data_IF_732269917884
#
_entry.id   IF_732269917884
#
_cell.length_a   1.000
_cell.length_b   1.000
_cell.length_c   1.000
_cell.angle_alpha   90.00
_cell.angle_beta   90.00
_cell.angle_gamma   90.00
#
_symmetry.space_group_name_H-M   'P 1'
#
loop_
_entity.id
_entity.type
_entity.pdbx_description
1 polymer ?
#
# COMPACT_ATOMS: atom_id res chain seq x y z
N UNK A 1 6.53 21.10 -10.14
CA UNK A 1 6.13 19.53 -10.80
C UNK A 1 5.54 18.70 -10.16
N UNK A 2 5.02 17.86 -10.64
CA UNK A 2 4.38 16.68 -10.24
C UNK A 2 5.32 16.30 -9.13
N UNK A 3 6.72 15.74 -9.84
CA UNK A 3 7.74 15.53 -9.01
C UNK A 3 8.25 15.98 -7.58
N UNK A 4 8.66 17.41 -7.89
CA UNK A 4 9.01 18.24 -7.19
C UNK A 4 7.84 17.99 -5.50
N UNK A 5 6.59 17.81 -6.16
CA UNK A 5 5.13 18.02 -5.21
C UNK A 5 5.29 16.54 -3.67
N UNK A 6 6.18 15.49 -4.84
CA UNK A 6 6.19 14.47 -4.31
C UNK A 6 7.61 13.66 -3.95
N UNK A 7 8.75 14.77 -4.02
CA UNK A 7 9.55 14.95 -2.76
C UNK A 7 9.55 16.13 -1.39
N UNK A 8 8.74 16.80 -1.86
CA UNK A 8 8.40 17.58 -0.87
C UNK A 8 7.65 16.80 0.37
N UNK A 9 6.72 15.89 0.04
CA UNK A 9 6.55 14.76 1.13
C UNK A 9 7.31 14.13 2.26
N UNK A 10 8.62 13.82 1.22
CA UNK A 10 9.87 12.81 2.01
C UNK A 10 10.40 14.23 3.25
N UNK A 11 10.10 15.63 2.67
CA UNK A 11 11.30 16.67 3.73
C UNK A 11 10.32 16.66 4.72
N UNK A 12 8.97 16.81 5.25
CA UNK A 12 8.62 16.67 6.56
C UNK A 12 9.14 15.71 7.63
N UNK A 13 9.22 14.40 6.87
CA UNK A 13 10.42 13.68 7.68
C UNK A 13 11.38 13.73 8.09
N UNK A 14 11.42 14.11 9.31
CA UNK A 14 13.13 14.44 9.53
C UNK A 14 14.30 13.36 9.32
N UNK A 15 15.56 13.62 8.67
CA UNK A 15 16.50 12.67 8.76
C UNK A 15 16.87 11.88 9.40
N UNK A 16 17.73 10.84 9.28
CA UNK A 16 17.81 9.60 10.50
C UNK A 16 17.34 8.77 11.17
N UNK A 17 17.33 7.19 11.43
CA UNK A 17 18.51 6.67 11.05
C UNK A 17 18.32 5.35 10.59
N UNK A 18 19.28 4.87 9.66
CA UNK A 18 19.62 3.91 8.54
C UNK A 18 19.58 2.36 8.90
N UNK A 19 18.91 2.12 9.90
CA UNK A 19 19.32 1.17 10.42
C UNK A 19 18.24 -0.19 10.05
N UNK A 20 16.86 0.20 9.78
CA UNK A 20 15.49 -0.95 9.99
C UNK A 20 15.35 -0.95 8.39
N UNK A 21 15.62 -0.44 7.68
CA UNK A 21 15.80 -0.83 6.00
C UNK A 21 16.68 -1.94 5.81
N UNK A 22 17.66 -2.54 6.34
CA UNK A 22 18.18 -3.36 6.11
C UNK A 22 17.71 -4.72 6.33
N UNK A 23 16.96 -5.16 7.38
CA UNK A 23 16.43 -6.59 7.75
C UNK A 23 15.20 -6.96 6.78
N UNK A 24 14.32 -6.17 6.20
CA UNK A 24 13.67 -6.28 4.82
C UNK A 24 13.96 -6.36 3.60
N UNK A 25 15.33 -6.39 3.51
CA UNK A 25 15.94 -6.85 2.44
C UNK A 25 17.36 -8.21 2.25
N UNK A 26 16.86 -9.23 2.45
CA UNK A 26 17.09 -10.36 2.39
C UNK A 26 16.22 -11.59 1.71
N UNK A 27 15.87 -10.99 0.49
CA UNK A 27 15.75 -12.72 -0.47
C UNK A 27 16.44 -12.61 -1.46
N UNK A 28 18.01 -12.78 -1.45
CA UNK A 28 18.92 -13.11 -3.04
C UNK A 28 18.50 -13.92 -3.82
N UNK A 29 18.77 -14.25 -4.79
CA UNK A 29 18.86 -15.52 -5.56
C UNK A 29 20.20 -16.27 -4.45
N UNK A 30 19.72 -17.45 -4.88
CA UNK A 30 21.07 -18.07 -4.30
C UNK A 30 22.48 -18.06 -4.48
N UNK A 31 23.18 -17.89 -3.11
CA UNK A 31 24.23 -17.60 -2.76
C UNK A 31 24.97 -18.55 -3.18
N UNK A 32 26.39 -18.67 -3.35
CA UNK A 32 27.64 -19.87 -3.25
C UNK A 32 27.38 -20.31 -1.63
N UNK A 33 27.53 -21.24 -1.07
CA UNK A 33 27.68 -21.85 0.19
C UNK A 33 28.50 -20.76 0.82
N UNK A 34 27.77 -20.32 1.80
CA UNK A 34 28.00 -20.04 3.03
C UNK A 34 28.68 -20.08 3.64
N UNK A 35 30.19 -19.01 4.29
CA UNK A 35 31.28 -19.84 5.32
C UNK A 35 30.73 -20.32 6.50
N UNK A 36 31.50 -20.87 7.22
CA UNK A 36 31.34 -21.12 8.72
C UNK A 36 31.38 -20.07 9.16
N UNK A 37 32.27 -18.75 9.41
CA UNK A 37 31.98 -17.65 10.02
C UNK A 37 30.74 -17.02 9.66
N UNK A 38 29.94 -16.61 8.87
CA UNK A 38 28.73 -16.07 8.63
C UNK A 38 28.02 -16.93 8.74
N UNK A 39 27.84 -18.31 9.36
CA UNK A 39 26.53 -19.23 9.86
C UNK A 39 26.94 -18.71 11.60
N UNK A 40 28.02 -18.83 12.32
CA UNK A 40 27.97 -18.37 13.60
C UNK A 40 27.85 -16.68 13.76
N UNK A 41 28.10 -15.82 12.97
CA UNK A 41 27.47 -14.66 13.15
C UNK A 41 25.73 -15.08 13.13
N UNK A 42 24.98 -15.31 12.42
CA UNK A 42 24.01 -15.68 12.09
C UNK A 42 23.08 -16.35 13.97
N UNK A 43 23.99 -17.53 13.92
CA UNK A 43 23.50 -18.40 15.11
C UNK A 43 23.67 -17.14 16.24
N UNK A 44 24.81 -16.16 16.41
CA UNK A 44 24.76 -15.20 17.18
C UNK A 44 23.66 -13.98 17.35
N UNK A 45 23.13 -13.94 16.27
CA UNK A 45 22.31 -13.04 16.11
C UNK A 45 20.95 -13.33 16.44
N UNK A 46 20.65 -14.45 15.78
CA UNK A 46 19.42 -15.30 16.36
C UNK A 46 19.21 -15.37 18.18
N UNK A 47 20.17 -16.06 18.84
CA UNK A 47 20.25 -15.80 20.01
C UNK A 47 19.71 -14.72 21.13
N UNK A 48 20.55 -13.66 20.14
CA UNK A 48 20.31 -11.98 20.66
C UNK A 48 18.92 -11.81 20.60
N UNK A 49 18.53 -12.25 19.22
CA UNK A 49 17.01 -12.01 19.31
C UNK A 49 16.20 -12.55 20.02
N UNK A 50 15.56 -14.30 20.29
CA UNK A 50 15.38 -14.61 21.18
C UNK A 50 15.59 -14.36 22.93
N UNK A 51 16.76 -13.83 22.99
CA UNK A 51 16.60 -12.87 24.33
C UNK A 51 16.21 -11.64 24.45
N UNK A 52 16.54 -11.03 23.19
CA UNK A 52 16.03 -9.81 23.38
C UNK A 52 13.84 -10.26 23.12
N UNK A 53 13.83 -11.35 22.74
CA UNK A 53 12.62 -11.60 22.54
C UNK A 53 11.99 -12.12 24.29
N UNK A 54 12.49 -12.75 25.09
CA UNK A 54 12.25 -13.13 26.03
C UNK A 54 12.24 -12.16 27.27
N UNK A 55 13.01 -11.27 26.83
CA UNK A 55 13.23 -10.19 27.68
C UNK A 55 11.94 -9.08 27.68
N UNK A 56 11.25 -8.94 26.98
CA UNK A 56 10.13 -8.68 25.73
C UNK A 56 8.98 -9.33 26.70
N UNK A 57 8.68 -10.55 26.75
CA UNK A 57 7.80 -11.22 27.40
C UNK A 57 8.04 -10.87 28.71
N UNK A 58 9.04 -11.53 29.30
CA UNK A 58 9.21 -11.28 30.33
C UNK A 58 8.19 -9.73 30.85
N UNK A 59 8.55 -8.73 30.22
CA UNK A 59 8.00 -7.36 30.83
C UNK A 59 6.58 -7.35 30.28
N UNK A 60 5.98 -8.15 30.61
CA UNK A 60 4.59 -8.25 30.89
C UNK A 60 4.57 -7.97 32.54
N UNK A 61 4.29 -6.62 32.23
CA UNK A 61 4.52 -6.41 33.62
C UNK A 61 3.29 -6.10 34.15
N UNK A 62 3.58 -6.27 35.57
CA UNK A 62 1.95 -6.25 36.95
C UNK A 62 2.80 -4.67 37.57
N UNK A 63 1.39 -3.63 36.94
CA UNK A 63 1.34 -2.50 36.91
C UNK A 63 2.59 -1.52 37.51
N UNK A 64 3.43 -0.86 36.75
CA UNK A 64 4.40 0.19 37.33
C UNK A 64 3.74 1.42 36.97
N UNK A 65 2.93 1.89 37.18
CA UNK A 65 2.15 2.93 36.18
C UNK A 65 2.44 3.60 35.41
N UNK A 66 3.38 3.14 33.96
CA UNK A 66 3.16 3.78 32.90
C UNK A 66 2.02 2.92 32.52
N UNK A 67 1.41 4.47 31.26
CA UNK A 67 0.14 3.34 30.65
C UNK A 67 1.04 3.09 29.28
N UNK A 68 0.82 1.84 28.87
CA UNK A 68 1.30 1.76 27.34
C UNK A 68 -0.18 1.63 26.22
N UNK A 69 0.35 1.75 24.74
CA UNK A 69 -1.05 1.45 24.15
C UNK A 69 0.07 0.79 22.89
N UNK A 70 -0.29 -0.56 22.34
CA UNK A 70 -0.28 -1.07 21.69
C UNK A 70 -0.73 -0.63 20.46
N UNK A 71 -0.26 -0.88 19.52
CA UNK A 71 -0.76 -0.65 18.04
C UNK A 71 -0.22 -1.53 17.06
N UNK A 72 -1.44 -2.05 16.44
CA UNK A 72 -0.98 -3.45 15.35
C UNK A 72 -1.12 -2.37 14.17
N UNK A 73 0.63 -2.75 13.56
CA UNK A 73 0.67 -0.74 12.64
C UNK A 73 1.24 -2.15 11.37
N UNK A 74 0.83 -1.68 10.25
CA UNK A 74 1.20 -2.20 8.67
C UNK A 74 2.63 -1.69 8.81
N UNK A 75 3.48 -2.02 7.89
CA UNK A 75 4.76 -2.12 8.10
C UNK A 75 5.26 -1.23 6.62
N UNK A 76 4.74 -0.17 6.92
CA UNK A 76 4.15 1.16 5.74
C UNK A 76 5.66 2.15 6.04
N UNK A 77 6.14 3.18 5.20
CA UNK A 77 7.24 4.14 5.14
C UNK A 77 6.69 4.59 6.02
N UNK A 78 5.55 4.90 6.41
CA UNK A 78 4.71 5.71 7.47
C UNK A 78 5.15 5.63 8.98
N UNK A 79 5.30 4.25 9.23
CA UNK A 79 5.40 3.64 10.77
C UNK A 79 6.15 3.98 11.45
N UNK A 80 7.93 4.20 11.01
CA UNK A 80 8.86 5.14 11.69
C UNK A 80 8.59 6.33 12.09
N UNK A 81 7.81 7.06 10.86
CA UNK A 81 7.94 8.63 11.40
C UNK A 81 6.58 8.61 12.49
N UNK A 82 5.66 7.81 12.39
CA UNK A 82 4.30 7.88 13.17
C UNK A 82 4.99 7.22 14.92
N UNK A 83 6.18 6.42 14.63
CA UNK A 83 6.38 5.99 16.24
C UNK A 83 8.03 7.09 16.45
N UNK A 84 8.30 7.71 15.84
CA UNK A 84 8.98 9.17 16.26
C UNK A 84 7.90 10.03 16.65
N UNK A 85 6.72 10.54 16.05
CA UNK A 85 6.09 11.54 16.43
C UNK A 85 5.29 11.08 18.25
N UNK A 86 5.30 9.55 17.90
CA UNK A 86 4.70 9.19 19.38
C UNK A 86 5.86 9.45 20.81
N UNK A 87 7.13 9.40 19.69
CA UNK A 87 8.18 9.51 21.30
C UNK A 87 8.65 10.85 21.33
N UNK A 88 8.74 11.66 20.50
CA UNK A 88 9.00 13.07 20.61
C UNK A 88 8.08 14.03 20.40
N UNK A 89 6.89 13.93 20.61
CA UNK A 89 5.44 14.35 20.55
C UNK A 89 4.59 14.21 21.57
N UNK A 90 3.77 13.00 21.29
CA UNK A 90 2.79 12.39 22.16
C UNK A 90 3.51 11.98 23.40
N UNK A 91 4.28 10.79 23.88
CA UNK A 91 4.58 10.82 24.85
C UNK A 91 4.92 11.83 26.05
N UNK A 92 5.64 12.79 25.41
CA UNK A 92 6.04 14.14 26.32
C UNK A 92 5.16 14.95 26.50
N UNK A 93 3.82 14.66 25.81
CA UNK A 93 2.56 15.65 26.14
C UNK A 93 1.88 15.23 26.90
N UNK A 94 1.51 13.35 27.09
CA UNK A 94 0.78 12.66 27.87
C UNK A 94 1.31 11.78 28.60
N UNK A 95 2.18 12.08 28.49
CA UNK A 95 2.70 10.61 29.33
C UNK A 95 2.57 9.05 29.39
N UNK A 96 1.79 9.03 28.17
CA UNK A 96 1.49 7.81 27.78
C UNK A 96 2.48 7.37 26.85
N UNK A 97 3.06 6.20 26.59
CA UNK A 97 3.81 4.99 25.55
C UNK A 97 3.12 4.94 24.80
N UNK A 98 3.58 4.68 23.24
CA UNK A 98 2.62 3.92 22.24
C UNK A 98 3.97 3.25 21.28
N UNK A 99 3.53 2.13 21.16
CA UNK A 99 4.61 1.04 20.47
C UNK A 99 3.40 0.64 19.41
N UNK A 100 3.89 0.88 18.13
CA UNK A 100 3.80 0.77 16.70
C UNK A 100 4.61 -0.80 16.29
N UNK A 101 3.99 -1.67 16.14
CA UNK A 101 4.65 -3.11 15.96
C UNK A 101 3.35 -4.04 14.80
N UNK A 102 3.95 -4.75 14.08
CA UNK A 102 3.25 -5.78 13.21
C UNK A 102 4.13 -6.06 12.67
N UNK A 103 3.13 -7.55 11.66
CA UNK A 103 3.83 -8.46 10.96
C UNK A 103 3.90 -7.66 9.61
N UNK A 104 5.08 -8.68 8.67
CA UNK A 104 4.42 -8.23 7.18
C UNK A 104 3.46 -7.94 6.28
N UNK A 105 2.84 -6.93 5.99
CA UNK A 105 1.98 -6.92 5.46
C UNK A 105 0.65 -7.92 5.18
N UNK A 106 1.39 -8.87 4.37
CA UNK A 106 0.78 -10.02 4.04
C UNK A 106 -0.06 -11.21 4.38
N UNK A 107 0.66 -11.08 6.59
CA UNK A 107 0.23 -11.31 7.49
C UNK A 107 -0.78 -10.93 8.07
N UNK A 108 -0.70 -9.55 7.96
CA UNK A 108 -1.41 -8.55 8.68
C UNK A 108 -2.99 -8.91 9.20
N UNK A 109 -3.61 -9.03 8.30
CA UNK A 109 -5.11 -9.43 7.87
C UNK A 109 -5.39 -11.02 9.04
N UNK A 110 -4.69 -11.96 8.52
CA UNK A 110 -4.32 -13.46 9.27
C UNK A 110 -4.35 -13.23 10.93
N UNK A 111 -3.61 -12.17 10.93
CA UNK A 111 -3.25 -12.17 12.97
C UNK A 111 -4.04 -11.27 13.30
N UNK A 112 -4.89 -10.08 12.38
CA UNK A 112 -6.27 -9.55 13.03
C UNK A 112 -7.22 -10.52 13.44
N UNK A 113 -7.26 -11.47 12.31
CA UNK A 113 -8.87 -12.34 12.40
C UNK A 113 -8.55 -13.08 14.15
N UNK A 114 -7.50 -13.55 13.91
CA UNK A 114 -7.15 -14.60 15.05
C UNK A 114 -7.08 -13.69 16.53
N UNK A 115 -6.95 -12.51 16.34
CA UNK A 115 -6.75 -11.35 18.09
C UNK A 115 -8.28 -11.43 17.83
N UNK A 116 -8.99 -11.43 17.10
CA UNK A 116 -10.72 -10.61 16.99
C UNK A 116 -11.28 -12.70 17.55
N UNK A 117 -10.72 -13.49 16.50
CA UNK A 117 -11.59 -14.57 17.57
C UNK A 117 -11.13 -15.53 18.62
N UNK A 118 -9.41 -14.77 18.83
CA UNK A 118 -10.00 -15.08 20.54
C UNK A 118 -10.00 -13.97 21.65
N UNK A 119 -10.63 -12.78 21.45
CA UNK A 119 -10.42 -11.72 21.99
C UNK A 119 -9.29 -11.50 22.87
N UNK A 120 -8.20 -11.14 22.07
CA UNK A 120 -7.10 -11.08 22.54
C UNK A 120 -6.29 -9.58 22.86
N UNK A 121 -6.11 -9.09 24.69
CA UNK A 121 -5.79 -7.91 24.24
C UNK A 121 -5.01 -7.52 24.08
N UNK A 122 -4.16 -8.06 23.42
CA UNK A 122 -2.40 -7.80 22.57
C UNK A 122 -2.12 -7.07 22.36
N UNK A 123 -3.52 -5.99 21.70
CA UNK A 123 -2.73 -4.91 20.99
C UNK A 123 -4.25 -3.97 21.03
N UNK A 124 -4.65 -2.84 21.35
CA UNK A 124 -4.88 -1.94 22.08
C UNK A 124 -5.90 -1.23 20.37
N UNK A 125 -5.10 -0.79 19.84
CA UNK A 125 -5.33 -0.17 18.63
C UNK A 125 -5.07 -1.31 17.15
N UNK A 126 -5.82 -0.88 16.00
CA UNK A 126 -5.67 -1.61 15.00
C UNK A 126 -5.76 -0.60 13.90
N UNK A 127 -4.53 -0.67 13.13
CA UNK A 127 -3.77 -0.01 11.82
C UNK A 127 -4.77 -1.07 10.78
N UNK A 128 -5.83 -0.68 10.21
CA UNK A 128 -6.32 -1.87 9.66
C UNK A 128 -6.54 -1.32 7.97
N UNK A 129 -6.30 -1.98 6.78
CA UNK A 129 -6.89 -1.72 5.51
C UNK A 129 -8.09 -1.77 5.15
N UNK A 130 -8.54 -0.49 4.51
CA UNK A 130 -10.14 -0.02 3.62
C UNK A 130 -11.06 -1.72 3.68
N UNK A 131 -10.15 -2.50 2.90
CA UNK A 131 -10.86 -3.98 2.93
C UNK A 131 -11.69 -4.99 4.07
N UNK A 132 -10.70 -4.80 5.05
CA UNK A 132 -10.80 -5.49 6.35
C UNK A 132 -11.90 -5.15 7.25
N UNK A 133 -12.46 -3.78 7.19
CA UNK A 133 -13.29 -3.57 8.26
C UNK A 133 -14.32 -4.00 8.46
N UNK A 134 -15.18 -4.29 7.49
CA UNK A 134 -16.37 -4.89 7.52
C UNK A 134 -16.45 -6.46 8.26
N UNK A 135 -15.47 -7.40 8.06
CA UNK A 135 -15.22 -8.08 8.41
C UNK A 135 -15.31 -8.26 10.14
N UNK A 136 -14.16 -7.11 10.49
CA UNK A 136 -13.80 -7.25 11.86
C UNK A 136 -14.82 -6.54 12.95
N UNK A 137 -15.87 -5.55 12.08
CA UNK A 137 -17.09 -5.18 12.55
C UNK A 137 -17.71 -6.61 12.89
N UNK A 138 -18.08 -7.24 12.01
CA UNK A 138 -19.05 -8.48 12.13
C UNK A 138 -18.40 -9.42 12.81
N UNK A 139 -16.93 -9.59 13.28
CA UNK A 139 -16.61 -10.43 14.45
C UNK A 139 -16.73 -9.87 15.62
N UNK A 140 -17.02 -8.61 15.69
CA UNK A 140 -17.24 -8.04 17.27
C UNK A 140 -16.30 -7.34 17.84
N UNK A 141 -15.00 -7.14 17.05
CA UNK A 141 -13.97 -7.02 17.33
C UNK A 141 -13.04 -5.06 17.09
N UNK A 142 -14.51 -4.59 17.13
CA UNK A 142 -14.36 -3.31 16.91
C UNK A 142 -14.92 -2.15 17.76
N UNK A 143 -14.01 -1.18 18.39
CA UNK A 143 -14.95 -0.59 19.51
C UNK A 143 -15.90 0.68 18.31
N UNK A 144 -16.81 1.02 19.18
CA UNK A 144 -17.82 1.62 18.50
C UNK A 144 -17.15 3.45 19.12
N UNK A 145 -16.56 4.07 17.86
CA UNK A 145 -16.29 5.44 18.45
C UNK A 145 -17.22 6.50 18.14
N UNK A 146 -18.07 6.14 17.83
CA UNK A 146 -19.67 7.07 17.96
C UNK A 146 -20.56 7.74 19.82
N UNK A 147 -19.54 7.83 20.53
CA UNK A 147 -20.09 7.72 21.78
C UNK A 147 -19.60 9.15 22.52
N UNK A 148 -20.06 8.97 23.73
CA UNK A 148 -19.94 10.80 24.45
C UNK A 148 -18.26 10.29 25.02
N UNK A 149 -17.57 9.11 25.28
CA UNK A 149 -16.61 8.80 25.36
C UNK A 149 -15.31 9.42 24.37
N UNK A 150 -16.05 9.28 23.12
CA UNK A 150 -15.52 9.59 21.81
C UNK A 150 -15.68 10.38 20.90
N UNK A 151 -15.73 10.23 19.40
CA UNK A 151 -16.82 11.45 18.78
C UNK A 151 -17.57 12.30 19.25
N UNK A 152 -18.50 12.12 19.98
CA UNK A 152 -19.84 12.52 20.70
C UNK A 152 -19.61 13.44 22.32
N UNK A 153 -18.08 13.04 22.14
CA UNK A 153 -17.49 14.36 23.48
C UNK A 153 -17.39 15.79 23.01
N UNK A 154 -18.14 16.40 24.08
CA UNK A 154 -18.13 17.68 24.05
C UNK A 154 -16.52 18.27 24.11
N UNK A 155 -16.06 17.67 24.30
CA UNK A 155 -14.39 18.01 24.45
C UNK A 155 -13.76 16.96 23.40
N UNK A 156 -13.84 16.53 22.74
CA UNK A 156 -13.50 15.53 21.79
C UNK A 156 -12.19 16.85 20.90
N UNK A 157 -10.77 16.54 21.25
CA UNK A 157 -9.79 16.91 20.12
C UNK A 157 -9.49 17.06 18.90
N UNK A 158 -10.28 16.07 18.39
CA UNK A 158 -10.89 15.71 16.97
C UNK A 158 -12.24 15.58 16.88
N UNK A 159 -13.27 16.36 15.71
CA UNK A 159 -14.35 15.54 15.07
C UNK A 159 -14.21 14.72 14.10
N UNK A 160 -15.61 13.72 13.98
CA UNK A 160 -15.54 13.12 12.51
C UNK A 160 -15.13 14.04 11.43
N UNK A 161 -16.03 14.69 11.75
CA UNK A 161 -16.63 16.07 10.80
C UNK A 161 -14.92 16.54 9.78
N UNK A 162 -14.32 16.63 10.65
CA UNK A 162 -12.71 17.18 10.48
C UNK A 162 -11.60 16.36 8.92
N UNK A 163 -12.41 15.15 8.76
CA UNK A 163 -12.14 14.49 7.89
C UNK A 163 -12.53 14.51 6.92
N UNK A 164 -11.93 14.39 5.77
CA UNK A 164 -12.53 14.42 4.24
C UNK A 164 -13.69 13.13 4.27
N UNK A 165 -15.01 13.84 4.00
CA UNK A 165 -16.63 13.20 4.30
C UNK A 165 -16.47 12.01 3.50
N UNK A 166 -15.92 11.65 2.14
CA UNK A 166 -16.21 10.31 1.49
C UNK A 166 -14.83 8.94 2.04
N UNK A 167 -13.86 9.81 2.13
CA UNK A 167 -12.51 8.85 2.72
C UNK A 167 -13.50 8.64 4.47
N UNK A 168 -13.36 9.15 4.96
CA UNK A 168 -13.98 9.20 6.57
C UNK A 168 -15.37 8.22 6.73
N UNK A 169 -16.12 8.40 6.21
CA UNK A 169 -17.25 7.59 5.86
C UNK A 169 -17.49 6.17 5.76
N UNK A 170 -16.32 6.00 4.43
CA UNK A 170 -15.83 4.71 3.70
C UNK A 170 -14.53 3.90 4.36
N UNK A 171 -14.04 4.56 5.24
CA UNK A 171 -12.79 3.82 6.16
C UNK A 171 -13.25 3.58 7.62
N UNK A 172 -14.94 4.42 8.01
CA UNK A 172 -14.42 4.96 9.32
C UNK A 172 -15.91 4.27 10.12
N UNK A 173 -16.99 4.15 8.64
CA UNK A 173 -18.70 3.84 9.28
C UNK A 173 -18.61 2.34 8.56
N UNK A 174 -19.79 1.68 8.73
CA UNK A 174 -20.49 0.45 8.42
C UNK A 174 -21.62 -0.43 8.90
N UNK A 175 -22.24 -0.75 7.91
CA UNK A 175 -21.91 -0.85 6.62
C UNK A 175 -22.64 0.76 5.52
N UNK A 176 -21.24 0.83 4.63
CA UNK A 176 -22.05 1.77 3.40
C UNK A 176 -22.03 1.43 2.16
N UNK A 177 -22.41 2.23 1.39
CA UNK A 177 -22.29 1.95 0.18
C UNK A 177 -21.02 2.93 -0.79
N UNK A 178 -19.90 1.84 -0.64
CA UNK A 178 -18.63 2.64 -1.07
C UNK A 178 -18.61 3.43 -2.51
N UNK A 179 -19.37 3.33 -3.08
CA UNK A 179 -19.56 4.16 -4.36
C UNK A 179 -20.29 5.71 -3.75
N UNK A 180 -21.41 5.52 -3.18
CA UNK A 180 -21.59 6.72 -2.78
C UNK A 180 -20.58 7.47 -1.89
N UNK A 181 -20.39 6.77 -0.65
CA UNK A 181 -19.65 6.98 0.01
C UNK A 181 -18.19 8.00 -0.46
N UNK A 182 -17.48 6.95 -1.31
CA UNK A 182 -15.87 7.87 -2.57
C UNK A 182 -16.79 9.01 -3.03
N UNK A 183 -17.81 8.81 -3.65
CA UNK A 183 -18.42 10.29 -4.05
C UNK A 183 -18.94 11.55 -2.92
N UNK A 184 -18.73 11.67 -2.26
CA UNK A 184 -18.55 12.36 -0.99
C UNK A 184 -20.48 12.62 -0.63
N UNK A 185 -21.41 11.63 -1.07
CA UNK A 185 -22.65 11.36 -1.10
C UNK A 185 -22.14 11.01 0.34
N UNK A 186 -22.61 11.17 1.54
CA UNK A 186 -22.37 10.49 2.65
C UNK A 186 -23.69 10.80 3.94
N UNK A 187 -24.74 11.56 3.37
CA UNK A 187 -25.60 11.81 4.36
C UNK A 187 -26.72 10.89 4.87
N UNK A 188 -26.92 9.75 4.75
CA UNK A 188 -27.33 8.23 4.85
C UNK A 188 -27.02 7.86 5.68
N UNK A 189 -25.37 8.07 5.95
CA UNK A 189 -24.70 7.17 6.67
C UNK A 189 -24.45 7.81 8.05
N UNK A 190 -25.30 9.02 8.65
CA UNK A 190 -24.21 9.76 9.47
C UNK A 190 -24.92 9.21 10.76
N UNK A 191 -26.20 8.29 10.67
CA UNK A 191 -26.95 7.68 11.93
C UNK A 191 -26.57 6.05 12.18
N UNK A 192 -24.98 5.72 11.06
CA UNK A 192 -24.42 4.71 11.62
C UNK A 192 -23.08 4.50 12.77
N UNK A 193 -23.03 3.43 13.21
CA UNK A 193 -21.82 3.62 14.29
C UNK A 193 -19.94 3.72 13.49
N UNK A 194 -19.54 4.69 14.13
CA UNK A 194 -18.19 4.77 13.75
C UNK A 194 -17.15 3.86 14.47
N UNK A 195 -16.40 2.98 13.56
CA UNK A 195 -15.48 1.58 14.06
C UNK A 195 -13.94 2.09 13.66
N UNK A 196 -13.60 3.33 13.34
CA UNK A 196 -12.48 3.63 13.12
C UNK A 196 -12.33 4.75 11.86
N UNK A 197 -11.10 5.18 12.15
CA UNK A 197 -10.67 6.84 11.92
C UNK A 197 -9.56 7.00 10.67
N UNK A 198 -9.90 7.77 9.40
CA UNK A 198 -9.15 7.89 8.25
C UNK A 198 -8.15 8.38 8.41
N UNK A 199 -6.73 7.27 8.80
CA UNK A 199 -5.28 7.73 9.03
C UNK A 199 -4.64 8.17 7.90
N UNK A 200 -4.43 7.20 6.88
CA UNK A 200 -3.31 7.28 5.65
C UNK A 200 -4.41 7.00 4.39
N UNK A 201 -4.28 7.96 3.51
CA UNK A 201 -4.61 7.83 2.10
C UNK A 201 -3.79 7.44 0.68
N UNK A 202 -3.92 6.36 0.51
CA UNK A 202 -3.36 5.73 -0.53
C UNK A 202 -3.92 5.71 -2.01
N UNK A 203 -3.54 6.38 -3.12
CA UNK A 203 -3.93 6.22 -4.71
C UNK A 203 -2.53 5.45 -5.16
N UNK A 204 -3.05 4.55 -6.30
CA UNK A 204 -1.87 4.11 -7.49
C UNK A 204 -1.97 5.46 -8.25
N UNK A 205 -0.63 5.39 -8.61
CA UNK A 205 -0.10 6.63 -10.15
C UNK A 205 0.72 5.34 -10.40
N UNK A 206 0.89 6.08 -12.10
CA UNK A 206 1.90 5.55 -12.85
C UNK A 206 3.46 5.98 -12.53
N UNK A 207 4.63 5.78 -12.70
CA UNK A 207 5.69 6.18 -12.90
C UNK A 207 6.57 6.02 -13.96
N UNK A 208 6.98 6.56 -14.91
CA UNK A 208 7.48 6.60 -16.06
C UNK A 208 8.99 6.80 -16.31
N UNK A 209 9.64 6.62 -17.36
CA UNK A 209 11.38 6.77 -17.17
C UNK A 209 11.47 7.73 -18.16
N UNK A 210 11.44 9.07 -17.96
CA UNK A 210 11.44 10.26 -18.60
C UNK A 210 12.57 9.82 -19.94
N UNK A 211 13.94 9.17 -19.41
CA UNK A 211 14.69 9.52 -20.31
C UNK A 211 14.64 8.79 -21.06
N UNK A 212 14.02 7.09 -21.16
CA UNK A 212 14.00 5.91 -21.88
C UNK A 212 12.81 6.22 -22.62
N UNK A 213 11.69 7.01 -22.52
CA UNK A 213 11.00 7.79 -23.07
C UNK A 213 11.27 8.07 -24.36
N UNK A 214 12.21 9.22 -24.03
CA UNK A 214 12.97 10.48 -24.79
C UNK A 214 13.77 9.35 -26.14
N UNK A 215 14.65 8.60 -25.85
CA UNK A 215 15.16 8.04 -26.27
C UNK A 215 14.81 7.13 -27.12
N UNK A 216 13.06 6.54 -26.47
CA UNK A 216 12.55 5.74 -27.75
C UNK A 216 11.72 6.19 -28.67
N UNK A 217 11.60 7.52 -28.28
CA UNK A 217 10.89 8.38 -29.78
C UNK A 217 9.48 8.35 -28.86
N UNK A 218 9.32 7.76 -27.44
CA UNK A 218 7.77 7.91 -26.99
C UNK A 218 7.29 9.29 -26.45
N UNK A 219 7.31 10.24 -27.42
CA UNK A 219 7.33 12.01 -27.13
C UNK A 219 6.26 12.73 -27.10
N UNK A 220 6.08 13.93 -26.83
CA UNK A 220 4.48 14.89 -27.12
C UNK A 220 5.30 15.23 -28.34
N UNK A 221 4.51 16.29 -29.04
CA UNK A 221 4.72 17.48 -29.99
C UNK A 221 5.62 18.20 -29.85
N UNK A 222 6.12 18.42 -28.65
CA UNK A 222 7.58 19.52 -28.10
C UNK A 222 8.92 18.29 -27.61
N UNK A 223 8.93 17.09 -28.12
CA UNK A 223 9.62 16.23 -28.29
C UNK A 223 10.18 15.65 -26.64
N UNK A 224 8.95 15.95 -26.15
CA UNK A 224 9.30 15.39 -24.52
C UNK A 224 8.47 13.87 -23.80
N UNK A 225 9.27 13.30 -22.87
CA UNK A 225 8.40 12.16 -22.91
C UNK A 225 6.60 11.95 -22.61
N UNK A 226 6.06 11.30 -23.26
CA UNK A 226 4.45 11.57 -22.91
C UNK A 226 4.14 10.33 -22.13
N UNK A 227 3.42 10.14 -21.07
CA UNK A 227 2.66 9.62 -20.08
C UNK A 227 1.66 8.30 -20.79
N UNK A 228 1.47 6.98 -21.22
CA UNK A 228 0.76 6.65 -21.74
C UNK A 228 -0.62 6.81 -20.99
N UNK A 229 -1.94 7.04 -21.80
CA UNK A 229 -2.76 7.51 -21.69
C UNK A 229 -3.97 5.96 -21.13
N UNK A 230 -3.79 5.03 -22.14
CA UNK A 230 -4.55 4.26 -21.99
C UNK A 230 -3.92 2.81 -21.77
N UNK A 231 -4.45 1.52 -21.40
CA UNK A 231 -3.55 0.24 -21.75
C UNK A 231 -3.54 -0.01 -22.72
N UNK A 232 -3.30 0.08 -24.05
CA UNK A 232 -2.91 -0.07 -25.21
C UNK A 232 -1.56 0.78 -25.19
N UNK A 233 -1.59 1.88 -25.67
CA UNK A 233 0.08 2.79 -24.94
C UNK A 233 0.66 2.16 -24.54
N UNK A 234 -0.04 1.99 -23.35
CA UNK A 234 1.25 1.81 -21.89
C UNK A 234 1.44 -0.04 -22.03
N UNK A 235 0.87 -1.12 -22.48
CA UNK A 235 1.35 -2.36 -23.76
C UNK A 235 2.15 -1.44 -24.68
N UNK A 236 2.63 -0.87 -25.66
CA UNK A 236 3.32 -0.64 -27.02
C UNK A 236 4.54 -0.07 -26.12
N UNK A 237 4.19 0.72 -25.03
CA UNK A 237 5.29 1.27 -24.27
C UNK A 237 5.99 -0.29 -23.78
N UNK A 238 5.41 -0.44 -22.89
CA UNK A 238 5.92 -1.77 -22.53
C UNK A 238 6.90 -2.26 -23.10
N UNK A 239 6.53 -3.11 -24.37
CA UNK A 239 6.87 -3.90 -25.60
C UNK A 239 8.00 -3.40 -25.82
N UNK A 240 8.02 -1.86 -26.05
CA UNK A 240 8.98 -0.99 -26.72
C UNK A 240 10.75 -1.17 -26.36
N UNK A 241 9.88 -1.48 -24.79
CA UNK A 241 11.09 -0.12 -23.25
C UNK A 241 11.66 -2.22 -23.11
N UNK A 242 10.84 -2.96 -23.07
CA UNK A 242 11.30 -4.55 -22.78
C UNK A 242 12.81 -5.14 -23.33
N UNK A 243 13.69 -5.29 -22.43
CA UNK A 243 14.91 -5.76 -22.76
C UNK A 243 15.68 -6.88 -21.83
N UNK A 244 14.60 -8.49 -22.11
CA UNK A 244 15.00 -9.19 -21.27
C UNK A 244 16.02 -10.00 -21.06
N UNK A 245 16.74 -10.18 -22.21
CA UNK A 245 18.51 -10.38 -22.52
C UNK A 245 19.08 -9.68 -21.33
N UNK A 246 18.96 -8.22 -20.75
CA UNK A 246 19.34 -7.40 -19.74
C UNK A 246 18.88 -7.42 -18.41
N UNK A 247 17.88 -8.18 -18.48
CA UNK A 247 17.13 -8.21 -17.03
C UNK A 247 15.97 -6.68 -17.21
N UNK A 248 16.15 -6.21 -18.29
CA UNK A 248 15.00 -5.26 -17.95
C UNK A 248 13.89 -4.70 -18.43
N UNK A 249 12.95 -4.67 -18.37
CA UNK A 249 11.15 -4.70 -18.16
C UNK A 249 10.54 -3.64 -18.72
N UNK A 250 9.34 -3.57 -19.51
CA UNK A 250 8.74 -2.99 -19.42
C UNK A 250 8.09 -1.88 -18.21
N UNK A 251 7.70 -2.97 -17.68
CA UNK A 251 6.92 -2.60 -15.96
C UNK A 251 6.79 -3.55 -15.03
N UNK A 252 7.81 -2.95 -14.06
CA UNK A 252 8.12 -3.25 -12.58
C UNK A 252 6.25 -3.95 -12.36
N UNK A 253 5.79 -4.56 -11.78
CA UNK A 253 4.65 -5.32 -11.53
C UNK A 253 4.83 -6.79 -9.97
N UNK A 254 4.29 -6.33 -8.93
CA UNK A 254 3.73 -7.81 -8.05
C UNK A 254 2.80 -8.34 -8.53
N UNK A 255 2.61 -9.63 -8.18
CA UNK A 255 1.74 -10.96 -9.01
C UNK A 255 1.42 -12.26 -7.89
N UNK A 256 2.51 -11.55 -6.54
CA UNK A 256 2.08 -12.81 -5.75
C UNK A 256 0.53 -12.80 -4.86
N UNK A 257 0.49 -14.52 -5.02
CA UNK A 257 -0.78 -14.55 -4.61
C UNK A 257 -1.29 -14.27 -2.84
N UNK A 258 0.05 -14.04 -2.03
CA UNK A 258 -0.09 -13.29 -0.94
C UNK A 258 -1.05 -12.25 -0.51
N UNK A 259 -1.65 -12.30 0.61
CA UNK A 259 -2.49 -11.17 0.53
C UNK A 259 -3.34 -10.85 -0.51
N UNK A 260 -3.51 -9.44 -1.11
CA UNK A 260 -4.26 -8.59 -2.33
C UNK A 260 -3.29 -8.46 -3.01
N UNK A 261 -1.91 -8.91 -3.23
CA UNK A 261 -1.40 -8.31 -4.40
C UNK A 261 -1.73 -8.54 -5.57
N UNK A 262 -1.79 -10.10 -6.08
CA UNK A 262 -2.40 -9.65 -7.76
C UNK A 262 -3.40 -9.13 -8.23
N UNK A 263 -4.37 -8.72 -6.69
CA UNK A 263 -5.88 -8.61 -6.86
C UNK A 263 -5.43 -6.86 -6.97
N UNK A 264 -4.79 -6.35 -6.88
CA UNK A 264 -4.48 -4.99 -6.46
C UNK A 264 -3.51 -4.45 -7.76
N UNK A 265 -3.01 -5.13 -8.61
CA UNK A 265 -2.54 -4.70 -9.73
C UNK A 265 -3.57 -4.65 -10.77
N UNK A 266 -4.61 -6.00 -10.77
CA UNK A 266 -5.19 -5.93 -11.69
C UNK A 266 -6.47 -5.35 -11.20
N UNK A 267 -7.21 -4.45 -10.52
CA UNK A 267 -8.46 -3.96 -9.76
C UNK A 267 -8.13 -2.46 -10.91
N UNK A 268 -7.41 -2.10 -11.32
CA UNK A 268 -6.99 -0.86 -12.37
C UNK A 268 -7.76 -1.25 -13.61
N UNK A 269 -7.32 -2.38 -14.55
CA UNK A 269 -8.19 -3.15 -15.11
C UNK A 269 -9.68 -3.23 -14.91
N UNK A 270 -9.75 -3.97 -14.13
CA UNK A 270 -11.22 -4.39 -14.14
C UNK A 270 -12.28 -3.38 -13.71
N UNK A 271 -11.89 -1.94 -13.11
CA UNK A 271 -12.68 -1.01 -13.29
C UNK A 271 -12.68 0.12 -14.08
N UNK A 272 -11.76 -0.23 -14.76
CA UNK A 272 -11.43 0.50 -16.28
C UNK A 272 -11.99 0.49 -17.16
N UNK A 273 -12.52 -0.89 -17.45
CA UNK A 273 -13.37 -1.85 -18.48
C UNK A 273 -15.01 -1.53 -18.22
N UNK A 274 -15.11 -0.91 -16.95
CA UNK A 274 -16.45 -1.08 -16.36
C UNK A 274 -17.04 -1.67 -15.51
N UNK A 275 -16.59 -2.59 -15.19
CA UNK A 275 -16.54 -4.10 -14.06
C UNK A 275 -16.59 -3.25 -12.39
N UNK A 276 -17.09 -4.11 -11.77
CA UNK A 276 -17.41 -3.83 -10.54
C UNK A 276 -17.03 -5.03 -10.10
N UNK A 277 -17.15 -4.94 -8.52
CA UNK A 277 -17.06 -6.32 -7.45
C UNK A 277 -17.97 -6.78 -6.75
N UNK A 278 -19.04 -6.07 -6.49
CA UNK A 278 -19.97 -6.38 -6.32
C UNK A 278 -20.93 -5.67 -6.14
N UNK A 279 -22.32 -5.84 -6.32
CA UNK A 279 -23.40 -4.92 -6.07
C UNK A 279 -23.36 -3.56 -5.06
N UNK A 280 -23.46 -2.79 -5.00
CA UNK A 280 -22.87 -1.66 -3.38
C UNK A 280 -24.38 -1.54 -2.83
N UNK A 281 -25.49 -2.11 -3.09
CA UNK A 281 -26.75 -1.98 -2.51
C UNK A 281 -27.37 -3.27 -2.03
N UNK A 282 -27.00 -4.33 -2.31
CA UNK A 282 -27.78 -5.58 -2.34
C UNK A 282 -26.45 -6.40 -2.02
N UNK A 283 -25.06 -6.35 -2.11
CA UNK A 283 -23.80 -6.57 -1.72
C UNK A 283 -23.60 -8.38 -2.88
N UNK A 284 -24.01 -8.66 -3.57
CA UNK A 284 -24.60 -9.36 -4.54
C UNK A 284 -22.77 -9.22 -5.24
N UNK A 285 -22.40 -10.60 -5.01
CA UNK A 285 -20.65 -10.56 -6.16
C UNK A 285 -21.16 -11.49 -7.48
N UNK A 286 -21.58 -12.33 -7.55
CA UNK A 286 -22.01 -13.71 -8.06
C UNK A 286 -23.00 -12.81 -9.31
N UNK A 287 -22.34 -12.92 -10.67
CA UNK A 287 -22.95 -12.20 -11.66
C UNK A 287 -22.31 -10.77 -11.71
N UNK A 288 -21.64 -10.35 -10.82
CA UNK A 288 -20.96 -8.78 -10.81
C UNK A 288 -19.52 -8.83 -11.08
N UNK A 289 -18.84 -9.80 -10.41
CA UNK A 289 -17.34 -9.76 -10.35
C UNK A 289 -16.89 -10.38 -12.17
N UNK A 290 -17.45 -11.12 -12.48
CA UNK A 290 -17.44 -11.68 -13.67
C UNK A 290 -18.24 -11.36 -14.91
N UNK A 291 -18.59 -10.22 -15.02
CA UNK A 291 -19.44 -10.26 -15.90
C UNK A 291 -18.42 -10.45 -17.69
N UNK A 292 -18.76 -9.65 -18.84
CA UNK A 292 -18.51 -10.16 -19.58
C UNK A 292 -17.21 -8.92 -19.87
N UNK A 293 -17.73 -7.88 -19.21
CA UNK A 293 -16.20 -6.49 -19.25
C UNK A 293 -15.36 -6.77 -18.48
N UNK A 294 -15.72 -7.75 -17.38
CA UNK A 294 -14.65 -8.02 -16.03
C UNK A 294 -13.48 -9.11 -16.75
N UNK A 295 -14.33 -10.28 -17.83
CA UNK A 295 -13.52 -11.67 -18.42
C UNK A 295 -12.35 -10.60 -19.33
N UNK A 296 -13.02 -9.63 -19.74
CA UNK A 296 -12.09 -8.99 -20.88
C UNK A 296 -11.08 -8.20 -20.16
N UNK A 297 -11.43 -7.64 -19.33
CA UNK A 297 -10.23 -6.71 -18.67
C UNK A 297 -8.98 -7.76 -17.70
N UNK A 298 -9.55 -9.29 -17.00
CA UNK A 298 -8.72 -10.27 -16.86
C UNK A 298 -7.91 -10.58 -18.02
N UNK A 299 -8.40 -11.22 -19.06
CA UNK A 299 -8.35 -11.58 -20.51
C UNK A 299 -6.51 -10.91 -20.67
N UNK A 300 -6.77 -9.00 -20.75
CA UNK A 300 -5.97 -8.39 -21.44
C UNK A 300 -4.99 -8.41 -19.83
N UNK A 301 -5.34 -7.94 -18.88
CA UNK A 301 -4.35 -7.92 -17.74
C UNK A 301 -3.26 -9.51 -17.62
N UNK A 302 -3.82 -10.82 -18.01
CA UNK A 302 -3.16 -12.16 -18.40
C UNK A 302 -1.87 -11.78 -19.19
N UNK A 303 -2.35 -11.14 -20.72
CA UNK A 303 -1.60 -10.80 -21.25
C UNK A 303 -0.21 -10.78 -21.41
N UNK A 304 -0.20 -9.64 -20.20
CA UNK A 304 1.17 -8.69 -19.89
C UNK A 304 2.28 -9.66 -19.17
N UNK A 305 2.12 -10.53 -18.34
CA UNK A 305 3.41 -11.28 -18.61
C UNK A 305 3.14 -12.86 -19.33
N UNK A 306 1.94 -13.47 -19.85
CA UNK A 306 1.83 -15.12 -20.72
C UNK A 306 2.08 -14.50 -22.05
N UNK A 307 2.06 -13.46 -22.42
CA UNK A 307 2.29 -13.08 -24.44
C UNK A 307 3.10 -12.21 -24.79
N UNK A 308 2.92 -10.55 -23.66
CA UNK A 308 3.58 -10.01 -24.39
C UNK A 308 5.03 -10.13 -23.89
N UNK A 309 5.68 -10.57 -22.72
CA UNK A 309 6.30 -10.93 -21.53
C UNK A 309 7.43 -9.57 -21.03
N UNK A 310 6.28 -8.67 -20.86
CA UNK A 310 7.08 -7.13 -20.71
C UNK A 310 6.82 -7.36 -19.15
N UNK A 311 6.82 -8.26 -18.09
CA UNK A 311 6.96 -8.41 -17.18
C UNK A 311 7.96 -9.23 -16.17
N UNK A 312 9.07 -8.96 -15.51
CA UNK A 312 10.05 -9.62 -14.84
C UNK A 312 9.69 -11.33 -14.18
N UNK A 313 9.72 -12.18 -14.84
CA UNK A 313 9.09 -13.14 -14.63
C UNK A 313 9.52 -13.82 -12.73
N UNK A 314 10.17 -13.63 -12.26
CA UNK A 314 10.40 -13.51 -10.89
C UNK A 314 9.10 -12.33 -9.95
N UNK A 315 8.43 -11.52 -10.86
CA UNK A 315 7.25 -10.47 -9.99
C UNK A 315 6.02 -11.92 -9.82
N UNK A 316 6.01 -13.17 -10.07
CA UNK A 316 4.38 -14.01 -9.61
C UNK A 316 5.29 -14.53 -7.78
N UNK A 317 6.15 -14.03 -7.44
CA UNK A 317 6.53 -14.07 -6.17
C UNK A 317 7.09 -12.52 -4.94
N UNK A 318 6.72 -11.25 -6.32
CA UNK A 318 6.76 -9.92 -5.48
C UNK A 318 5.64 -9.48 -5.17
N UNK A 319 5.76 -8.81 -3.90
CA UNK A 319 5.15 -7.92 -3.34
C UNK A 319 5.87 -6.30 -3.75
N UNK A 320 5.33 -5.42 -2.78
CA UNK A 320 5.30 -4.03 -3.18
C UNK A 320 7.18 -3.81 -2.75
N UNK A 321 7.64 -4.30 -1.37
CA UNK A 321 8.82 -3.84 -1.80
C UNK A 321 10.06 -4.45 -2.66
N UNK A 322 9.59 -5.52 -3.69
CA UNK A 322 10.67 -6.22 -4.86
C UNK A 322 9.98 -5.30 -5.85
N UNK A 323 8.86 -4.44 -5.78
CA UNK A 323 8.48 -3.78 -7.10
C UNK A 323 9.46 -2.80 -6.61
N UNK A 324 9.29 -1.76 -5.59
CA UNK A 324 10.16 -0.75 -5.55
C UNK A 324 11.70 -1.12 -5.63
N UNK A 325 12.02 -2.18 -4.76
CA UNK A 325 13.64 -2.37 -5.33
C UNK A 325 13.47 -2.16 -7.12
N UNK A 326 12.64 -3.13 -7.68
CA UNK A 326 12.90 -3.41 -9.32
C UNK A 326 13.63 -1.75 -9.90
N UNK A 327 12.48 -1.06 -9.40
CA UNK A 327 12.58 0.28 -10.09
C UNK A 327 13.94 1.43 -9.60
N UNK A 328 14.20 1.65 -8.46
CA UNK A 328 15.24 1.67 -7.90
C UNK A 328 16.51 1.02 -8.29
N UNK A 329 16.65 0.25 -8.62
CA UNK A 329 18.12 -0.75 -8.91
C UNK A 329 18.00 -0.52 -10.66
N UNK A 330 17.10 0.38 -11.45
CA UNK A 330 17.32 0.28 -12.71
C UNK A 330 16.66 -0.71 -13.98
N UNK A 331 15.97 -1.22 -13.15
CA UNK A 331 15.46 -2.87 -13.77
C UNK A 331 14.22 -2.63 -14.75
N UNK A 332 13.37 -1.72 -14.43
CA UNK A 332 12.06 -1.53 -15.41
C UNK A 332 11.90 -0.09 -15.74
N UNK A 333 11.22 0.08 -16.79
CA UNK A 333 11.19 1.72 -17.83
C UNK A 333 9.41 2.21 -16.79
N UNK A 334 8.95 1.46 -16.33
CA UNK A 334 7.38 1.75 -15.41
C UNK A 334 7.09 1.09 -13.97
N UNK A 335 6.52 1.53 -13.86
CA UNK A 335 5.48 0.76 -12.45
C UNK A 335 4.12 1.91 -12.31
N UNK A 336 3.21 1.03 -11.69
CA UNK A 336 2.53 1.18 -10.70
C UNK A 336 1.89 0.66 -9.61
N UNK A 337 2.03 1.55 -8.63
CA UNK A 337 1.26 1.43 -7.29
C UNK A 337 1.36 2.68 -6.35
N UNK A 338 0.84 2.61 -5.04
CA UNK A 338 0.20 3.42 -4.20
C UNK A 338 1.34 4.42 -4.24
N UNK A 339 0.69 6.19 -4.25
CA UNK A 339 1.64 7.33 -4.34
C UNK A 339 2.44 7.35 -3.57
N UNK A 340 2.61 7.01 -2.20
CA UNK A 340 3.68 6.76 -0.74
C UNK A 340 5.26 6.79 -1.72
N UNK A 341 4.83 5.44 -2.48
CA UNK A 341 6.23 4.78 -2.79
C UNK A 341 7.51 5.50 -3.63
N UNK A 342 6.72 5.97 -4.27
CA UNK A 342 7.41 7.68 -5.01
C UNK A 342 8.52 8.08 -4.19
N UNK A 343 7.98 8.58 -2.80
CA UNK A 343 9.41 9.04 -2.26
C UNK A 343 10.97 8.36 -1.94
N UNK A 344 10.45 6.47 -2.08
CA UNK A 344 12.03 5.58 -1.89
C UNK A 344 12.17 5.97 -3.86
N UNK A 345 11.84 5.90 -4.72
CA UNK A 345 11.98 5.86 -5.86
C UNK A 345 12.98 7.77 -6.46
N UNK A 346 12.36 8.14 -5.56
CA UNK A 346 13.22 9.74 -5.95
C UNK A 346 14.12 9.71 -4.67
N UNK A 347 14.34 8.47 -3.69
CA UNK A 347 15.78 8.96 -2.18
C UNK A 347 17.17 8.83 -3.00
N UNK A 348 17.96 9.42 -3.30
CA UNK A 348 19.04 9.57 -3.50
C UNK A 348 20.14 8.56 -2.58
N UNK A 349 19.81 8.66 -1.36
CA UNK A 349 20.25 7.09 -0.57
C UNK A 349 20.37 5.96 -1.18
N UNK A 350 19.10 5.49 -1.44
CA UNK A 350 18.14 4.06 -2.23
C UNK A 350 18.48 3.77 -3.27
N UNK A 351 18.29 5.03 -3.98
CA UNK A 351 17.40 4.38 -5.73
C UNK A 351 18.79 5.46 -6.57
N UNK A 352 19.01 4.44 -7.61
CA UNK A 352 19.58 4.66 -8.50
C UNK A 352 19.16 5.30 -10.22
N UNK A 353 18.01 5.60 -9.74
CA UNK A 353 16.76 6.36 -11.28
C UNK A 353 16.48 7.64 -10.19
N UNK A 354 17.26 7.82 -9.50
CA UNK A 354 16.47 9.75 -8.84
C UNK A 354 16.62 10.63 -10.09
N UNK A 355 15.65 11.30 -10.56
CA UNK A 355 15.03 12.62 -11.62
C UNK A 355 15.19 11.74 -13.01
N UNK A 356 14.74 9.88 -12.98
CA UNK A 356 15.11 9.88 -14.28
C UNK A 356 13.12 9.59 -14.22
N UNK A 357 12.83 10.10 -13.70
CA UNK A 357 10.96 9.27 -13.60
C UNK A 357 10.02 11.09 -13.11
N UNK A 358 9.17 10.55 -14.04
CA UNK A 358 7.88 11.22 -14.43
C UNK A 358 6.69 10.32 -14.00
N UNK A 359 5.92 10.96 -13.01
CA UNK A 359 4.39 10.57 -12.64
C UNK A 359 3.05 11.34 -13.38
N UNK A 360 2.38 10.04 -13.25
CA UNK A 360 0.74 10.35 -14.50
C UNK A 360 0.10 9.69 -13.61
N UNK A 361 -1.39 9.39 -14.40
CA UNK A 361 -2.32 8.30 -13.46
C UNK A 361 -2.14 7.44 -14.49
N UNK A 362 -2.65 6.09 -13.30
CA UNK A 362 -2.81 5.14 -13.89
C UNK A 362 -3.45 4.79 -15.40
N UNK A 363 -3.16 4.20 -16.79
CA UNK A 363 -3.74 4.47 -17.48
C UNK A 363 -5.63 4.24 -17.54
N UNK A 364 -5.95 3.95 -18.83
CA UNK A 364 -7.36 3.47 -18.42
C UNK A 364 -7.71 2.56 -19.82
N UNK A 365 -9.02 2.43 -19.42
CA UNK A 365 -9.69 1.78 -21.25
C UNK A 365 -10.21 2.71 -22.32
N UNK A 366 -9.66 3.02 -23.23
CA UNK A 366 -10.06 4.24 -24.23
C UNK A 366 -11.83 3.18 -24.24
N UNK A 367 -12.27 4.35 -24.42
CA UNK A 367 -14.04 3.69 -24.58
C UNK A 367 -14.38 4.33 -26.42
N UNK A 368 -15.12 3.89 -26.99
CA UNK A 368 -15.20 4.17 -28.68
C UNK A 368 -15.89 5.52 -28.67
N UNK A 369 -16.01 6.56 -27.95
CA UNK A 369 -16.15 7.92 -27.86
C UNK A 369 -14.79 8.15 -27.96
N UNK A 370 -13.85 7.99 -28.18
CA UNK A 370 -12.54 8.40 -27.12
C UNK A 370 -12.27 8.63 -26.30
N UNK A 371 -13.07 9.02 -25.39
CA UNK A 371 -12.72 9.12 -24.28
C UNK A 371 -12.03 8.02 -22.97
N UNK A 372 -11.11 8.11 -22.15
CA UNK A 372 -10.92 7.03 -21.33
C UNK A 372 -10.96 6.98 -20.27
N UNK A 373 -11.69 6.19 -20.24
CA UNK A 373 -12.26 5.54 -18.07
C UNK A 373 -11.09 5.26 -17.61
N UNK A 374 -10.84 6.11 -16.28
CA UNK A 374 -10.10 6.03 -15.19
C UNK A 374 -10.62 5.49 -13.80
N UNK A 375 -10.22 4.58 -13.19
CA UNK A 375 -10.81 4.22 -11.64
C UNK A 375 -9.42 4.67 -10.94
N UNK A 376 -9.46 5.39 -10.19
CA UNK A 376 -8.53 5.77 -9.02
C UNK A 376 -8.96 4.08 -8.17
N UNK A 377 -7.71 3.58 -7.83
CA UNK A 377 -7.79 2.64 -6.74
C UNK A 377 -7.22 2.93 -5.71
N UNK A 378 -7.65 2.57 -4.63
CA UNK A 378 -7.39 3.62 -3.05
C UNK A 378 -6.66 2.46 -2.28
#
# INVERSE_FOLDING_TARGET
TRRELLKGAVLVGGGATTSAILAACQQLPAAPAVDEEAQQRIAELEAELEQAKSTAEEEMVEGTGKVTVRVLSLPWPQTPVEQQMANDQFMPETGVEVLLEGPPYEFAESKMRELAASQSPEFDIWEYDSQWLGAMVLAGAMENLDTADYFRSPDAAIKFEDFLPGHRDYLGRFPVNDKLALSGDVQEFQDLPIYGVAWTLGTNMLGYRTDLYEEAGIVDENGKAKAPEDWDEFKDACIKLTRPDEGFYGVAWYNTRLADGISMQWLPFHFSYGADIWDYDTFQIEGIVNTPEAVEALTEFVKYPQEYKVIDPGAANWFIAELVNAVTQDLAAMWYTYVSFAAFVEDPNTSKTVGKWDYAMVPGKRQPDGSVRRVPVF
#
